data_IF_369225885933
#
_entry.id   IF_369225885933
#
_cell.length_a   1.000
_cell.length_b   1.000
_cell.length_c   1.000
_cell.angle_alpha   90.00
_cell.angle_beta   90.00
_cell.angle_gamma   90.00
#
_symmetry.space_group_name_H-M   'P 1'
#
loop_
_entity.id
_entity.type
_entity.pdbx_description
1 polymer ?
#
# COMPACT_ATOMS: atom_id res chain seq x y z
N UNK A 1 22.98 6.73 10.53
CA UNK A 1 21.86 7.55 11.11
C UNK A 1 21.45 8.10 9.41
N UNK A 2 20.20 7.47 8.69
CA UNK A 2 19.77 7.77 7.64
C UNK A 2 19.16 9.37 7.67
N UNK A 3 19.52 10.27 7.26
CA UNK A 3 18.42 11.26 6.90
C UNK A 3 16.99 11.18 7.09
N UNK A 4 15.84 11.34 7.61
CA UNK A 4 14.26 11.20 7.34
C UNK A 4 14.08 11.80 6.27
N UNK A 5 13.30 10.80 5.14
CA UNK A 5 13.33 11.78 3.93
C UNK A 5 11.66 12.14 4.42
N UNK A 6 12.39 13.79 3.52
CA UNK A 6 11.37 15.22 3.42
C UNK A 6 10.05 14.71 3.53
N UNK A 7 9.15 15.24 4.04
CA UNK A 7 7.53 15.00 3.60
C UNK A 7 7.44 15.27 2.31
N UNK A 8 7.24 14.24 1.27
CA UNK A 8 6.31 14.60 0.38
C UNK A 8 4.96 15.12 0.81
N UNK A 9 4.74 16.22 1.20
CA UNK A 9 3.61 16.70 1.02
C UNK A 9 2.97 15.97 -0.41
N UNK A 10 1.82 15.35 -0.43
CA UNK A 10 1.29 14.94 -1.85
C UNK A 10 0.77 16.14 -2.26
N UNK A 11 1.42 16.05 -3.08
CA UNK A 11 1.25 17.57 -3.94
C UNK A 11 0.50 17.86 -3.87
N UNK A 12 0.04 19.67 -3.77
CA UNK A 12 -1.33 20.12 -3.47
C UNK A 12 -1.88 19.91 -4.81
N UNK A 13 -3.62 19.57 -5.01
CA UNK A 13 -3.87 19.76 -6.17
C UNK A 13 -3.68 21.13 -7.23
N UNK A 14 -2.61 21.42 -7.59
CA UNK A 14 -1.93 22.21 -8.36
C UNK A 14 -2.18 20.78 -9.53
N UNK A 15 -2.57 21.30 -10.65
CA UNK A 15 -2.51 20.70 -11.90
C UNK A 15 -0.69 20.26 -12.12
N UNK A 16 -0.78 18.82 -11.86
CA UNK A 16 0.21 18.27 -13.07
C UNK A 16 0.30 18.83 -14.62
N UNK A 17 1.17 20.03 -14.78
CA UNK A 17 1.23 20.26 -15.93
C UNK A 17 2.27 19.29 -16.49
N UNK A 18 1.53 18.03 -17.19
CA UNK A 18 2.26 17.32 -18.33
C UNK A 18 1.66 17.42 -20.05
N UNK A 19 1.76 18.60 -20.41
CA UNK A 19 1.96 19.40 -22.38
C UNK A 19 0.44 19.89 -21.92
N UNK A 20 0.03 20.85 -22.92
CA UNK A 20 -0.80 22.31 -22.72
C UNK A 20 -2.63 21.66 -22.22
N UNK A 21 -2.58 20.90 -21.95
CA UNK A 21 -4.20 20.21 -20.98
C UNK A 21 -3.76 20.18 -19.87
N UNK A 22 -5.31 20.76 -19.11
CA UNK A 22 -5.04 20.89 -17.63
C UNK A 22 -6.32 19.97 -17.42
N UNK A 23 -5.44 18.86 -16.16
CA UNK A 23 -6.42 17.69 -16.27
C UNK A 23 -7.11 17.97 -14.68
N UNK A 24 -8.19 17.71 -14.26
CA UNK A 24 -8.55 17.69 -13.15
C UNK A 24 -8.48 16.56 -12.10
N UNK A 25 -8.34 17.02 -11.01
CA UNK A 25 -8.31 15.49 -9.62
C UNK A 25 -9.15 15.37 -8.66
N UNK A 26 -9.60 14.52 -8.30
CA UNK A 26 -10.46 13.97 -7.12
C UNK A 26 -9.40 12.70 -6.22
N UNK A 27 -9.11 13.83 -5.06
CA UNK A 27 -7.90 12.99 -4.03
C UNK A 27 -8.87 11.87 -3.18
N UNK A 28 -9.91 12.03 -2.93
CA UNK A 28 -10.92 11.08 -2.35
C UNK A 28 -10.45 9.98 -3.29
N UNK A 29 -11.21 9.85 -4.37
CA UNK A 29 -11.21 8.47 -5.51
C UNK A 29 -9.76 8.28 -6.16
N UNK A 30 -8.84 9.00 -6.08
CA UNK A 30 -7.79 8.52 -6.72
C UNK A 30 -7.76 8.69 -8.09
N UNK A 31 -8.73 9.47 -9.14
CA UNK A 31 -9.22 9.98 -10.27
C UNK A 31 -8.85 10.90 -10.94
N UNK A 32 -8.75 10.98 -12.33
CA UNK A 32 -8.62 12.20 -12.77
C UNK A 32 -9.67 12.05 -14.03
N UNK A 33 -9.81 14.02 -14.38
CA UNK A 33 -10.10 14.06 -15.34
C UNK A 33 -10.05 15.12 -16.52
N UNK A 34 -10.83 14.72 -17.58
CA UNK A 34 -10.00 15.53 -18.91
C UNK A 34 -11.08 17.09 -19.01
N UNK A 35 -12.02 16.95 -18.59
CA UNK A 35 -12.67 18.24 -18.20
C UNK A 35 -13.09 18.34 -16.75
N UNK A 36 -13.61 19.67 -16.24
CA UNK A 36 -13.92 20.31 -14.99
C UNK A 36 -15.62 19.61 -15.22
N UNK A 37 -15.93 19.85 -15.76
CA UNK A 37 -17.91 19.48 -15.53
C UNK A 37 -17.99 17.76 -15.57
N UNK A 38 -16.84 16.81 -16.07
CA UNK A 38 -16.81 15.33 -15.78
C UNK A 38 -16.22 15.33 -14.34
N UNK A 39 -15.74 16.45 -13.54
CA UNK A 39 -15.42 16.34 -12.41
C UNK A 39 -16.10 16.83 -11.47
N UNK A 40 -16.74 17.94 -11.58
CA UNK A 40 -17.99 18.20 -11.03
C UNK A 40 -19.36 17.50 -10.73
N UNK A 41 -19.43 16.38 -12.44
CA UNK A 41 -20.68 15.39 -12.48
C UNK A 41 -20.11 14.36 -11.18
N UNK A 42 -19.21 14.04 -11.11
CA UNK A 42 -18.29 12.89 -10.16
C UNK A 42 -18.48 13.31 -8.70
N UNK A 43 -18.08 14.24 -8.78
CA UNK A 43 -17.98 15.01 -7.37
C UNK A 43 -19.07 14.86 -6.47
N UNK A 44 -20.52 15.17 -7.46
CA UNK A 44 -22.23 15.37 -7.32
C UNK A 44 -22.59 14.03 -7.11
N UNK A 45 -21.68 12.95 -7.80
CA UNK A 45 -22.26 11.68 -8.00
C UNK A 45 -22.87 10.69 -5.86
N UNK A 46 -23.56 10.25 -5.87
CA UNK A 46 -23.87 9.16 -4.83
C UNK A 46 -22.34 8.37 -4.41
N UNK A 47 -22.16 7.88 -5.61
CA UNK A 47 -20.62 7.22 -5.72
C UNK A 47 -19.43 7.53 -4.60
N UNK A 48 -19.16 8.82 -5.43
CA UNK A 48 -18.48 9.39 -4.90
C UNK A 48 -18.70 9.96 -3.48
N UNK A 49 -19.82 10.19 -3.16
CA UNK A 49 -20.02 10.48 -1.21
C UNK A 49 -20.28 9.28 -0.82
N UNK A 50 -20.64 8.11 -1.24
CA UNK A 50 -20.62 7.08 -0.31
C UNK A 50 -18.77 6.83 0.05
N UNK A 51 -18.29 7.06 -1.44
CA UNK A 51 -16.59 6.65 -1.39
C UNK A 51 -15.88 7.99 -0.27
N UNK A 52 -16.24 9.20 -0.04
CA UNK A 52 -15.84 9.71 0.80
C UNK A 52 -16.15 9.47 2.22
N UNK A 53 -17.80 9.20 2.61
CA UNK A 53 -18.40 8.72 3.83
C UNK A 53 -17.42 7.28 4.04
N UNK A 54 -17.05 6.44 3.57
CA UNK A 54 -16.22 5.52 3.46
C UNK A 54 -15.17 5.55 3.91
N UNK A 55 -14.47 6.66 3.39
CA UNK A 55 -12.75 7.03 3.66
C UNK A 55 -12.92 7.97 5.06
N UNK A 56 -13.93 8.28 5.66
CA UNK A 56 -13.70 8.94 6.72
C UNK A 56 -13.76 7.59 8.07
N UNK A 57 -14.57 6.81 7.71
CA UNK A 57 -14.62 5.52 8.64
C UNK A 57 -13.32 4.94 8.74
N UNK A 58 -12.87 5.14 7.74
CA UNK A 58 -11.56 4.33 7.18
C UNK A 58 -9.77 4.86 7.92
N UNK A 59 -10.56 6.56 7.57
CA UNK A 59 -9.72 7.64 8.89
C UNK A 59 -9.44 7.31 10.10
N UNK A 60 -11.03 6.89 10.80
CA UNK A 60 -10.79 6.95 12.22
C UNK A 60 -10.39 5.24 12.49
N UNK A 61 -10.74 4.47 11.68
CA UNK A 61 -9.75 3.20 11.94
C UNK A 61 -8.23 3.18 12.08
N UNK A 62 -7.91 3.89 11.14
CA UNK A 62 -5.81 4.23 10.93
C UNK A 62 -5.79 4.48 12.10
N UNK A 63 -6.49 6.06 12.69
CA UNK A 63 -6.14 6.94 13.94
C UNK A 63 -6.07 5.91 15.48
N UNK A 64 -6.71 4.57 15.39
CA UNK A 64 -6.26 3.73 16.20
C UNK A 64 -5.03 2.54 16.58
N UNK A 65 -4.71 3.21 15.52
CA UNK A 65 -3.12 2.34 15.02
C UNK A 65 -1.99 3.14 15.59
N UNK A 66 -1.24 1.55 15.87
CA UNK A 66 0.36 2.60 16.27
C UNK A 66 1.19 3.42 15.05
N UNK A 67 0.45 3.39 13.90
CA UNK A 67 0.93 4.29 12.90
C UNK A 67 0.42 5.88 12.68
N UNK A 68 -0.46 5.91 13.64
CA UNK A 68 -0.71 7.17 13.93
C UNK A 68 -0.48 8.25 14.60
N UNK A 69 0.31 7.25 15.76
CA UNK A 69 1.24 8.17 16.78
C UNK A 69 2.41 9.20 16.42
N UNK A 70 2.22 10.10 15.75
CA UNK A 70 3.01 10.92 14.99
C UNK A 70 3.60 12.42 16.03
N UNK A 71 4.88 12.55 15.99
CA UNK A 71 5.09 13.43 16.77
C UNK A 71 5.98 14.72 16.18
N UNK A 72 5.95 14.26 14.83
CA UNK A 72 6.05 15.42 13.47
C UNK A 72 4.73 16.03 12.94
N UNK A 73 3.66 16.00 13.47
CA UNK A 73 2.55 16.81 13.17
C UNK A 73 2.43 16.55 11.96
N UNK A 74 2.23 15.25 11.42
CA UNK A 74 2.01 14.86 9.97
C UNK A 74 0.94 13.83 10.03
N UNK A 75 -0.18 13.82 11.43
CA UNK A 75 -1.34 13.56 12.03
C UNK A 75 -1.96 13.45 10.63
N UNK A 76 -2.67 14.99 10.58
CA UNK A 76 -3.49 15.09 9.42
C UNK A 76 -3.47 15.16 8.54
N UNK A 77 -2.02 14.95 7.66
CA UNK A 77 -2.13 14.53 6.40
C UNK A 77 -1.94 12.50 6.02
N UNK A 78 -1.70 11.76 6.99
CA UNK A 78 -1.89 10.73 7.33
C UNK A 78 -3.10 10.08 7.12
N UNK A 79 -4.10 10.97 8.32
CA UNK A 79 -5.36 10.73 8.39
C UNK A 79 -6.03 11.32 6.95
N UNK A 80 -5.58 12.04 6.12
CA UNK A 80 -6.06 12.38 4.60
C UNK A 80 -5.69 11.39 4.15
N UNK A 81 -4.33 10.58 3.79
CA UNK A 81 -3.94 9.63 3.08
C UNK A 81 -4.94 8.76 3.78
N UNK A 82 -4.90 7.89 4.55
CA UNK A 82 -6.01 7.17 4.64
C UNK A 82 -7.54 6.65 4.43
N UNK A 83 -8.15 8.01 4.54
CA UNK A 83 -9.11 8.38 3.91
C UNK A 83 -9.53 7.86 2.09
N UNK A 84 -8.47 8.27 1.67
CA UNK A 84 -8.36 8.40 0.02
C UNK A 84 -8.25 6.90 -0.75
N UNK A 85 -9.02 6.91 -1.64
CA UNK A 85 -8.17 5.48 -2.44
C UNK A 85 -6.71 5.35 -2.83
N UNK A 86 -6.38 4.04 -2.86
CA UNK A 86 -5.38 4.10 -2.72
C UNK A 86 -4.60 3.87 -4.58
N UNK A 87 -3.65 4.54 -4.57
CA UNK A 87 -2.57 4.36 -5.95
C UNK A 87 -1.26 4.07 -6.01
N UNK A 88 -1.23 2.85 -6.51
CA UNK A 88 0.70 2.19 -6.41
C UNK A 88 1.25 3.41 -7.02
N UNK A 89 1.00 4.22 -8.43
CA UNK A 89 1.59 5.47 -8.75
C UNK A 89 2.26 6.41 -7.76
N UNK A 90 1.03 7.27 -7.12
CA UNK A 90 0.81 8.07 -5.95
C UNK A 90 2.27 7.27 -4.79
N UNK A 91 2.18 5.97 -4.29
CA UNK A 91 2.52 5.35 -3.19
C UNK A 91 3.89 5.52 -3.63
N UNK A 92 4.46 4.99 -5.22
CA UNK A 92 5.97 4.94 -5.55
C UNK A 92 6.31 6.01 -5.52
N UNK A 93 5.83 7.54 -5.89
CA UNK A 93 6.27 8.74 -5.95
C UNK A 93 7.05 9.16 -4.71
N UNK A 94 8.48 9.56 -4.54
CA UNK A 94 8.87 9.86 -3.93
C UNK A 94 10.00 9.06 -3.40
N UNK A 95 9.67 7.33 -3.12
CA UNK A 95 10.22 6.56 -2.35
C UNK A 95 11.80 6.40 -3.17
N UNK A 96 12.66 5.83 -2.63
CA UNK A 96 14.36 5.70 -3.04
C UNK A 96 13.97 4.07 -4.01
N UNK A 97 14.86 4.60 -5.21
CA UNK A 97 14.63 3.28 -6.54
C UNK A 97 15.78 3.18 -6.79
N UNK A 98 16.11 1.97 -6.77
CA UNK A 98 17.54 1.48 -7.52
C UNK A 98 18.37 2.31 -8.65
N UNK A 99 18.79 3.36 -8.55
CA UNK A 99 20.28 3.76 -9.71
C UNK A 99 20.47 2.66 -10.26
N UNK A 100 20.59 2.00 -10.95
CA UNK A 100 21.28 0.96 -12.34
C UNK A 100 22.32 2.01 -12.41
N UNK A 101 23.28 0.91 -11.42
CA UNK A 101 24.55 1.61 -11.70
C UNK A 101 24.95 2.03 -13.30
N UNK A 102 25.67 3.11 -13.48
CA UNK A 102 26.46 3.60 -14.31
C UNK A 102 26.78 3.51 -15.72
N UNK A 103 25.46 2.66 -16.60
CA UNK A 103 25.73 2.59 -18.05
C UNK A 103 25.16 3.51 -18.43
N UNK A 104 25.23 4.66 -19.54
CA UNK A 104 25.30 5.43 -19.85
C UNK A 104 23.56 5.67 -20.37
N UNK A 105 22.50 6.09 -19.52
CA UNK A 105 21.23 6.08 -20.18
C UNK A 105 21.11 7.42 -21.54
N UNK A 106 20.51 6.97 -22.18
CA UNK A 106 20.15 7.99 -23.36
C UNK A 106 19.12 9.07 -22.95
N UNK A 107 18.58 10.15 -23.49
CA UNK A 107 18.56 11.24 -23.34
C UNK A 107 16.67 10.99 -22.76
N UNK A 108 16.31 11.44 -21.92
CA UNK A 108 14.42 11.15 -21.41
C UNK A 108 13.83 11.45 -22.50
N UNK A 109 13.02 10.31 -23.18
CA UNK A 109 11.88 10.63 -23.51
C UNK A 109 10.94 9.66 -23.46
N UNK A 110 9.86 8.98 -22.47
CA UNK A 110 9.30 7.65 -22.22
C UNK A 110 9.01 7.22 -21.54
N UNK A 111 7.45 7.19 -20.93
CA UNK A 111 7.81 7.14 -19.53
C UNK A 111 7.62 5.82 -18.56
N UNK A 112 8.93 5.39 -18.76
CA UNK A 112 9.02 4.35 -17.94
C UNK A 112 9.28 4.75 -16.78
N UNK A 113 7.97 4.08 -15.89
CA UNK A 113 7.76 3.93 -14.38
C UNK A 113 8.70 2.41 -14.05
N UNK A 114 9.95 2.59 -14.75
CA UNK A 114 10.83 0.86 -14.48
C UNK A 114 11.57 1.50 -13.87
N UNK A 115 11.79 2.00 -12.44
CA UNK A 115 12.40 2.03 -11.91
C UNK A 115 12.31 1.05 -10.47
N UNK A 116 12.60 -0.01 -9.84
CA UNK A 116 12.83 -1.05 -8.99
C UNK A 116 12.19 -0.41 -7.36
N UNK A 117 11.85 -0.49 -6.46
CA UNK A 117 11.89 0.08 -5.22
C UNK A 117 13.16 -0.66 -4.89
N UNK A 118 13.68 0.28 -3.87
CA UNK A 118 14.96 -0.16 -2.99
C UNK A 118 14.89 -1.59 -2.58
N UNK A 119 15.38 -2.93 -2.68
CA UNK A 119 15.44 -3.98 -1.96
C UNK A 119 15.60 -3.78 -0.43
N UNK A 120 15.92 -2.49 0.04
CA UNK A 120 16.62 -1.75 1.25
C UNK A 120 15.73 -1.43 2.06
N UNK A 121 14.41 -0.67 1.21
CA UNK A 121 13.40 -0.07 2.29
C UNK A 121 12.73 -0.97 2.91
N UNK A 122 12.30 -0.57 3.85
CA UNK A 122 11.51 -0.96 5.41
C UNK A 122 10.50 0.00 5.31
N UNK A 123 9.37 -0.48 5.75
CA UNK A 123 7.78 -0.18 6.26
C UNK A 123 8.77 1.44 7.27
N UNK A 124 9.17 0.73 8.43
CA UNK A 124 9.51 1.69 9.34
C UNK A 124 10.09 2.93 9.06
N UNK A 125 10.75 2.54 7.95
CA UNK A 125 11.65 3.88 7.00
C UNK A 125 10.33 5.10 6.30
N UNK A 126 9.12 4.52 6.37
CA UNK A 126 8.34 5.26 5.47
C UNK A 126 7.78 6.04 6.40
N UNK A 127 7.69 7.59 5.61
CA UNK A 127 7.65 8.70 6.12
C UNK A 127 5.46 8.24 6.65
N UNK A 128 5.36 8.90 7.77
CA UNK A 128 3.84 8.89 8.30
C UNK A 128 2.72 8.49 7.09
N UNK A 129 2.55 9.43 6.19
CA UNK A 129 1.89 9.18 4.84
C UNK A 129 1.80 8.15 4.06
N UNK A 130 3.09 8.07 4.18
CA UNK A 130 3.17 6.96 3.14
C UNK A 130 2.36 5.47 3.88
N UNK A 131 2.90 5.35 5.24
CA UNK A 131 2.73 4.41 6.03
C UNK A 131 0.92 4.36 6.35
N UNK A 132 0.48 5.19 6.01
CA UNK A 132 -1.13 5.52 5.34
C UNK A 132 -1.83 4.92 4.60
N UNK A 133 -0.70 5.35 3.38
CA UNK A 133 -1.35 5.01 2.07
C UNK A 133 -1.23 3.55 2.05
N UNK A 134 0.25 2.74 2.44
CA UNK A 134 0.06 1.20 2.50
C UNK A 134 -1.26 0.30 3.04
N UNK A 135 -1.05 1.41 4.42
CA UNK A 135 -2.62 0.77 5.42
C UNK A 135 -3.20 0.35 4.55
N UNK A 136 -3.40 1.64 3.98
CA UNK A 136 -5.28 1.96 3.34
C UNK A 136 -4.91 0.89 2.08
N UNK A 137 -4.07 0.64 1.19
CA UNK A 137 -3.85 -0.36 0.16
C UNK A 137 -4.08 -1.92 0.92
N UNK A 138 -3.60 -2.05 2.06
CA UNK A 138 -3.73 -3.19 2.54
C UNK A 138 -5.28 -3.49 3.16
N UNK A 139 -5.80 -2.47 3.94
CA UNK A 139 -7.43 -2.11 4.35
C UNK A 139 -8.34 -2.42 2.74
N UNK A 140 -8.03 -2.30 1.65
CA UNK A 140 -8.38 -2.31 0.32
C UNK A 140 -8.88 -3.81 -0.12
N UNK A 141 -7.62 -4.69 0.38
CA UNK A 141 -7.33 -5.79 -0.12
C UNK A 141 -8.59 -6.89 0.13
N UNK A 142 -8.85 -6.95 1.36
CA UNK A 142 -9.83 -7.90 2.54
C UNK A 142 -10.76 -6.81 3.11
N UNK A 143 -12.35 -6.26 1.93
CA UNK A 143 -12.95 -4.93 2.09
C UNK A 143 -13.72 -5.46 3.50
N UNK A 144 -13.94 -6.54 3.77
CA UNK A 144 -14.69 -6.83 5.47
C UNK A 144 -13.45 -7.55 6.42
N UNK A 145 -12.19 -7.35 6.25
CA UNK A 145 -11.20 -7.64 7.34
C UNK A 145 -10.44 -6.25 7.59
N UNK A 146 -10.22 -6.16 8.80
CA UNK A 146 -9.26 -5.18 9.19
C UNK A 146 -7.87 -5.97 9.53
N UNK A 147 -7.56 -7.04 9.65
CA UNK A 147 -6.66 -8.43 10.34
C UNK A 147 -5.26 -8.51 9.22
N UNK A 148 -5.57 -7.81 7.79
CA UNK A 148 -4.36 -7.94 7.17
C UNK A 148 -3.51 -6.56 7.17
N UNK A 149 -4.20 -5.78 7.69
CA UNK A 149 -3.66 -4.18 7.67
C UNK A 149 -2.91 -4.19 9.32
N UNK A 150 -4.12 -4.67 10.21
CA UNK A 150 -3.64 -4.81 11.85
C UNK A 150 -2.13 -5.42 12.17
N UNK A 151 -2.67 -6.73 10.86
CA UNK A 151 -0.64 -7.63 11.29
C UNK A 151 0.29 -7.05 10.67
N UNK A 152 0.24 -6.53 9.63
CA UNK A 152 1.74 -5.61 9.08
C UNK A 152 2.11 -4.67 10.31
N UNK A 153 1.06 -3.86 10.71
CA UNK A 153 1.43 -2.96 11.92
C UNK A 153 2.01 -3.72 12.90
N UNK A 154 1.39 -4.61 13.28
CA UNK A 154 2.06 -5.29 14.17
C UNK A 154 2.99 -5.81 14.06
N UNK A 155 3.52 -6.39 12.91
CA UNK A 155 4.42 -7.24 12.43
C UNK A 155 5.97 -6.10 12.73
N UNK A 156 5.73 -4.60 12.09
CA UNK A 156 6.31 -3.52 11.96
C UNK A 156 6.91 -3.11 13.32
N UNK A 157 5.41 -3.09 14.58
CA UNK A 157 6.32 -3.02 15.89
C UNK A 157 6.77 -3.65 16.33
N UNK A 158 6.83 -5.23 15.93
CA UNK A 158 7.92 -6.11 16.93
C UNK A 158 8.83 -6.54 15.98
N UNK A 159 8.74 -6.23 14.56
CA UNK A 159 9.83 -7.01 13.76
C UNK A 159 10.31 -6.23 12.39
N UNK A 160 10.25 -5.07 12.69
CA UNK A 160 10.07 -3.97 11.45
C UNK A 160 11.30 -4.28 10.86
N UNK A 161 12.57 -5.06 10.87
CA UNK A 161 13.03 -5.26 10.18
C UNK A 161 13.34 -6.48 9.04
N UNK A 162 11.70 -7.08 9.30
CA UNK A 162 11.65 -8.15 8.23
C UNK A 162 10.49 -7.37 7.51
N UNK A 163 9.87 -6.19 7.83
CA UNK A 163 8.74 -5.70 6.67
C UNK A 163 9.42 -4.81 5.63
N UNK A 164 9.68 -5.32 4.81
CA UNK A 164 10.14 -4.67 3.45
C UNK A 164 9.12 -4.16 2.40
N UNK A 165 9.15 -2.90 2.02
CA UNK A 165 7.94 -2.27 1.08
C UNK A 165 8.12 -3.32 -0.28
N UNK A 166 8.44 -2.91 -0.35
CA UNK A 166 8.66 -4.43 -2.02
C UNK A 166 8.13 -5.79 -2.02
N UNK A 167 8.88 -5.97 -0.79
CA UNK A 167 7.89 -7.25 -0.10
C UNK A 167 6.22 -7.76 0.34
N UNK A 168 5.91 -6.42 0.96
CA UNK A 168 4.20 -6.33 1.47
C UNK A 168 3.89 -6.25 0.07
N UNK A 169 4.36 -5.25 -1.12
CA UNK A 169 3.57 -5.11 -2.00
C UNK A 169 3.66 -6.05 -2.75
N UNK A 170 4.95 -7.45 -3.41
CA UNK A 170 4.28 -8.24 -4.06
C UNK A 170 3.67 -9.43 -3.27
N UNK A 171 3.89 -9.42 -2.13
CA UNK A 171 2.53 -10.68 -1.26
C UNK A 171 0.80 -10.01 -1.49
N UNK A 172 0.84 -8.49 -1.17
CA UNK A 172 0.08 -7.97 -1.95
C UNK A 172 -0.83 -8.51 -3.12
N UNK A 173 0.25 -8.11 -4.10
CA UNK A 173 -0.20 -8.41 -5.49
C UNK A 173 -0.68 -9.68 -5.59
N UNK A 174 0.45 -10.84 -4.83
CA UNK A 174 0.15 -12.37 -5.21
C UNK A 174 -1.57 -12.81 -4.35
N UNK A 175 -1.87 -12.38 -3.34
CA UNK A 175 -2.84 -12.20 -2.20
C UNK A 175 -3.77 -12.14 -3.57
N UNK A 176 -4.03 -10.94 -4.57
CA UNK A 176 -5.20 -10.61 -4.69
C UNK A 176 -5.34 -11.84 -6.35
N UNK A 177 -4.24 -12.46 -6.75
CA UNK A 177 -4.36 -13.15 -7.83
C UNK A 177 -5.03 -14.61 -6.82
N UNK A 178 -4.33 -14.87 -5.56
CA UNK A 178 -4.55 -16.27 -5.60
C UNK A 178 -6.14 -16.06 -4.58
N UNK A 179 -6.76 -15.16 -3.91
CA UNK A 179 -7.75 -14.64 -3.98
C UNK A 179 -9.18 -14.43 -4.71
N UNK A 180 -8.99 -13.96 -6.20
CA UNK A 180 -9.79 -14.92 -7.34
C UNK A 180 -9.97 -15.98 -7.49
N UNK A 181 -8.62 -16.37 -7.74
CA UNK A 181 -8.08 -18.12 -8.01
C UNK A 181 -9.26 -18.95 -7.04
N UNK A 182 -9.26 -18.76 -5.74
CA UNK A 182 -9.65 -19.38 -4.71
C UNK A 182 -11.53 -18.82 -4.51
N UNK A 183 -11.79 -17.84 -4.67
CA UNK A 183 -13.21 -17.22 -4.62
C UNK A 183 -14.46 -18.15 -4.88
N UNK A 184 -13.55 -19.36 -6.11
CA UNK A 184 -15.26 -20.15 -6.69
C UNK A 184 -15.02 -21.22 -6.12
N UNK A 185 -13.54 -21.46 -4.73
CA UNK A 185 -13.58 -23.29 -4.61
C UNK A 185 -13.45 -22.95 -3.27
N UNK A 186 -14.35 -24.33 -2.65
CA UNK A 186 -14.47 -24.85 -1.54
C UNK A 186 -13.02 -25.46 -1.36
N UNK A 187 -11.62 -24.93 -0.33
CA UNK A 187 -10.49 -25.28 -0.07
C UNK A 187 -10.22 -25.37 1.25
N UNK A 188 -9.74 -26.84 1.60
CA UNK A 188 -9.39 -27.20 2.97
C UNK A 188 -8.22 -27.03 3.22
N UNK A 189 -7.48 -27.20 2.26
CA UNK A 189 -5.69 -26.93 2.38
C UNK A 189 -5.46 -25.51 1.19
N UNK A 190 -4.49 -24.84 1.80
CA UNK A 190 -3.65 -24.05 0.99
C UNK A 190 -2.18 -23.85 0.94
N UNK A 191 -1.10 -24.86 0.43
CA UNK A 191 0.03 -24.07 -0.13
C UNK A 191 0.97 -23.57 -0.84
N UNK A 192 1.51 -22.53 0.31
CA UNK A 192 2.16 -21.12 0.08
C UNK A 192 3.40 -21.94 -0.34
N UNK A 193 4.33 -22.32 -1.26
CA UNK A 193 5.65 -22.72 -2.04
C UNK A 193 6.64 -22.20 -1.79
N UNK A 194 7.53 -22.12 -1.43
CA UNK A 194 8.48 -20.85 -1.63
C UNK A 194 8.28 -19.68 -0.97
N UNK A 195 7.22 -19.64 -0.05
CA UNK A 195 6.83 -18.55 0.83
C UNK A 195 7.96 -17.43 1.54
N UNK A 196 8.78 -17.90 1.18
CA UNK A 196 9.81 -16.40 1.95
C UNK A 196 9.74 -16.03 3.17
N UNK A 197 9.34 -14.88 3.50
CA UNK A 197 9.09 -14.40 4.50
C UNK A 197 7.54 -14.48 4.97
N UNK A 198 6.94 -15.10 3.89
CA UNK A 198 5.26 -15.96 4.98
C UNK A 198 4.41 -15.15 5.18
N UNK A 199 4.31 -13.85 4.32
CA UNK A 199 3.48 -12.54 4.35
C UNK A 199 1.81 -13.38 3.64
N UNK A 200 2.70 -13.47 2.33
CA UNK A 200 1.23 -14.14 1.45
C UNK A 200 0.31 -15.39 2.18
N UNK A 201 1.21 -16.25 3.17
CA UNK A 201 0.32 -17.24 4.15
C UNK A 201 -0.58 -16.61 5.01
N UNK A 202 -0.02 -15.67 5.45
CA UNK A 202 -0.62 -14.65 6.72
C UNK A 202 -1.72 -14.46 6.17
N UNK A 203 -1.81 -13.62 4.69
CA UNK A 203 -3.28 -12.99 4.05
C UNK A 203 -4.17 -14.39 3.67
N UNK A 204 -3.49 -15.15 3.50
CA UNK A 204 -4.47 -16.42 2.50
C UNK A 204 -4.89 -16.47 4.22
N UNK A 205 -4.36 -17.18 5.24
CA UNK A 205 -4.78 -17.76 6.57
C UNK A 205 -6.34 -16.73 7.09
N UNK A 206 -6.26 -15.57 7.33
CA UNK A 206 -7.11 -14.14 7.21
C UNK A 206 -8.25 -14.41 5.94
N UNK A 207 -8.38 -14.18 5.02
CA UNK A 207 -8.96 -14.40 4.04
C UNK A 207 -9.90 -16.14 4.25
N UNK A 208 -9.27 -17.01 4.30
CA UNK A 208 -10.31 -18.19 4.39
C UNK A 208 -9.84 -18.89 5.56
N UNK A 209 -10.41 -18.38 6.61
CA UNK A 209 -10.03 -19.03 8.26
C UNK A 209 -10.58 -20.75 8.16
N UNK A 210 -11.28 -21.06 7.44
CA UNK A 210 -11.67 -22.28 7.42
C UNK A 210 -10.84 -23.08 6.48
N UNK A 211 -9.66 -22.90 5.73
CA UNK A 211 -8.60 -23.73 5.17
C UNK A 211 -7.17 -23.20 5.77
N UNK A 212 -6.81 -25.07 5.97
CA UNK A 212 -5.35 -24.45 6.46
C UNK A 212 -4.74 -24.25 5.55
N UNK A 213 -3.80 -23.17 6.18
CA UNK A 213 -2.72 -22.65 5.28
C UNK A 213 -0.99 -22.86 5.83
N UNK A 214 -0.72 -23.17 4.76
CA UNK A 214 0.57 -24.05 5.22
C UNK A 214 1.86 -23.77 4.12
N UNK A 215 2.45 -22.83 4.72
CA UNK A 215 3.66 -21.97 4.47
C UNK A 215 5.29 -22.84 4.31
N UNK A 216 5.38 -22.88 3.20
CA UNK A 216 6.43 -23.93 2.94
C UNK A 216 7.92 -23.36 1.95
N UNK A 217 8.60 -23.70 2.72
CA UNK A 217 9.83 -23.14 1.91
C UNK A 217 11.02 -23.84 2.53
N UNK A 218 11.83 -24.19 1.52
CA UNK A 218 13.43 -25.08 1.94
C UNK A 218 14.24 -24.60 3.10
N UNK A 219 14.05 -23.30 3.38
CA UNK A 219 15.07 -22.47 4.21
C UNK A 219 14.09 -21.87 5.70
N UNK A 220 14.16 -22.26 6.65
CA UNK A 220 13.72 -21.66 8.32
C UNK A 220 14.16 -19.77 8.00
N UNK A 221 13.52 -18.93 7.63
CA UNK A 221 14.39 -18.26 7.42
C UNK A 221 13.10 -16.84 8.67
N UNK A 222 14.32 -16.55 9.10
CA UNK A 222 13.66 -15.36 10.85
C UNK A 222 12.52 -14.66 10.66
N UNK A 223 12.40 -14.37 9.46
CA UNK A 223 11.19 -13.32 8.87
C UNK A 223 9.67 -13.94 9.10
N UNK A 224 9.54 -15.65 8.34
CA UNK A 224 8.71 -16.35 8.35
C UNK A 224 8.16 -16.63 9.92
N UNK A 225 9.17 -17.12 10.81
CA UNK A 225 8.76 -16.69 12.05
C UNK A 225 8.27 -15.60 12.85
N UNK A 226 8.71 -14.72 12.78
CA UNK A 226 8.62 -13.74 12.62
C UNK A 226 6.75 -12.98 12.25
N UNK A 227 6.61 -13.47 10.76
CA UNK A 227 5.25 -13.48 10.67
C UNK A 227 4.13 -14.04 10.91
N UNK A 228 4.54 -15.26 12.07
CA UNK A 228 3.57 -16.37 12.19
C UNK A 228 3.32 -15.91 13.76
N UNK A 229 4.18 -15.34 14.31
CA UNK A 229 4.03 -14.74 15.74
C UNK A 229 3.31 -13.64 15.93
N UNK A 230 3.29 -12.70 14.75
CA UNK A 230 2.36 -11.18 14.55
C UNK A 230 1.12 -11.38 14.51
#
# INVERSE_FOLDING_TARGET
>A
MHSPLAPSVLPAADHLWRGTRTRYFCDSCSCTFDKEKQQREHMASKAHAARVGRGRLLAAEFERTAWYDLADGSAEAAKFAASCAFRLDSFLHGLPRRTRSTVAAPPLSGDAIGGCISPSLFVSDLHPVKKAQLWRCLRDLVPNSTLPAAALVELECRHGQYARVKEVLESVEAFRHAQKALSAARVATIFDVACGHGMLSVFLAFAFPDALVVANDLVRRPALSANLDA
#
